data_IF_169673975224
#
_entry.id   IF_169673975224
#
_cell.length_a   1.000
_cell.length_b   1.000
_cell.length_c   1.000
_cell.angle_alpha   90.00
_cell.angle_beta   90.00
_cell.angle_gamma   90.00
#
_symmetry.space_group_name_H-M   'P 1'
#
loop_
_entity.id
_entity.type
_entity.pdbx_description
1 polymer ?
#
# COMPACT_ATOMS: atom_id res chain seq x y z
N UNK A 1 -2.53 3.19 -12.98
CA UNK A 1 -3.54 3.27 -12.90
C UNK A 1 -4.47 3.05 -14.28
N UNK A 2 -3.73 2.57 -15.43
CA UNK A 2 -4.12 2.79 -16.49
C UNK A 2 -5.84 1.28 -16.66
N UNK A 3 -4.80 0.53 -16.38
CA UNK A 3 -5.44 -0.89 -15.49
C UNK A 3 -6.50 -0.96 -14.83
N UNK A 4 -6.69 -0.27 -14.18
CA UNK A 4 -7.74 0.20 -13.10
C UNK A 4 -8.95 1.08 -13.43
N UNK A 5 -8.65 1.85 -14.14
CA UNK A 5 -9.41 2.64 -15.03
C UNK A 5 -10.14 1.16 -16.31
N UNK A 6 -9.39 0.60 -16.72
CA UNK A 6 -10.16 -0.36 -17.83
C UNK A 6 -10.90 -1.12 -17.01
N UNK A 7 -10.51 -1.79 -15.72
CA UNK A 7 -11.25 -2.65 -14.98
C UNK A 7 -12.36 -2.00 -14.63
N UNK A 8 -12.65 -0.48 -13.86
CA UNK A 8 -13.48 -0.05 -13.66
C UNK A 8 -14.57 0.61 -14.96
N UNK A 9 -13.90 0.48 -15.69
CA UNK A 9 -14.89 0.60 -17.16
C UNK A 9 -15.87 -0.65 -17.48
N UNK A 10 -15.08 -1.96 -17.27
CA UNK A 10 -15.74 -3.14 -17.95
C UNK A 10 -16.79 -3.38 -16.48
N UNK A 11 -17.02 -2.95 -15.24
CA UNK A 11 -17.79 -2.97 -14.38
C UNK A 11 -19.40 -1.88 -14.58
N UNK A 12 -18.90 -0.87 -15.06
CA UNK A 12 -20.10 0.05 -15.89
C UNK A 12 -20.22 0.52 -14.56
N UNK A 13 -19.79 1.03 -13.63
CA UNK A 13 -20.06 1.81 -12.85
C UNK A 13 -18.90 2.60 -11.63
N UNK A 14 -19.08 3.50 -11.16
CA UNK A 14 -18.08 3.87 -10.31
C UNK A 14 -17.39 3.00 -9.17
N UNK A 15 -16.81 3.31 -8.39
CA UNK A 15 -16.03 2.72 -7.80
C UNK A 15 -15.31 3.29 -6.68
N UNK A 16 -15.72 2.66 -4.98
CA UNK A 16 -14.79 2.94 -3.98
C UNK A 16 -13.44 2.39 -3.93
N UNK A 17 -12.54 2.94 -4.07
CA UNK A 17 -11.26 2.73 -4.32
C UNK A 17 -10.33 2.69 -2.57
N UNK A 18 -10.13 1.35 -2.29
CA UNK A 18 -9.17 0.56 -1.54
C UNK A 18 -8.20 0.18 -1.46
N UNK A 19 -6.94 1.01 -1.13
CA UNK A 19 -5.30 1.14 -1.75
C UNK A 19 -4.66 1.06 -0.80
N UNK A 20 -4.10 0.02 -0.67
CA UNK A 20 -2.37 -0.31 0.54
C UNK A 20 -2.01 -0.02 -0.18
N UNK A 21 -0.54 0.91 -0.07
CA UNK A 21 0.38 1.42 0.01
C UNK A 21 0.46 1.54 -1.80
N UNK A 22 1.06 1.01 -2.12
CA UNK A 22 1.25 1.18 -4.13
C UNK A 22 -0.29 1.31 -4.13
N UNK A 23 -1.03 0.53 -3.94
CA UNK A 23 -2.52 0.95 -4.32
C UNK A 23 -2.93 1.79 -4.26
N UNK A 24 -2.70 2.14 -2.82
CA UNK A 24 -3.19 3.95 -2.48
C UNK A 24 -2.88 4.90 -3.23
N UNK A 25 -1.19 4.63 -3.66
CA UNK A 25 -0.95 5.70 -4.75
C UNK A 25 -1.66 5.68 -5.81
N UNK A 26 -1.80 4.80 -6.49
CA UNK A 26 -2.69 4.41 -7.80
C UNK A 26 -3.93 4.89 -7.25
N UNK A 27 -4.80 4.55 -6.42
CA UNK A 27 -5.90 5.19 -6.30
C UNK A 27 -6.56 6.69 -6.12
N UNK A 28 -4.97 6.97 -5.50
CA UNK A 28 -5.41 8.47 -5.16
C UNK A 28 -4.94 9.33 -6.40
N UNK A 29 -3.95 8.91 -7.44
CA UNK A 29 -4.00 9.11 -8.71
C UNK A 29 -4.95 9.48 -9.84
N UNK A 30 -5.65 8.18 -9.73
CA UNK A 30 -6.87 8.13 -10.86
C UNK A 30 -8.05 9.06 -9.91
N UNK A 31 -8.61 9.34 -8.39
CA UNK A 31 -9.50 9.85 -7.81
C UNK A 31 -9.16 11.36 -8.40
N UNK A 32 -7.44 11.69 -8.19
CA UNK A 32 -7.45 12.91 -8.18
C UNK A 32 -6.94 13.56 -10.21
N UNK A 33 -7.49 12.28 -10.88
CA UNK A 33 -7.34 12.64 -11.85
C UNK A 33 -8.09 13.85 -12.79
N UNK A 34 -7.83 14.89 -13.97
CA UNK A 34 -8.99 15.52 -14.18
C UNK A 34 -10.13 14.72 -15.08
N UNK A 35 -9.77 13.65 -15.75
CA UNK A 35 -10.86 13.49 -16.48
C UNK A 35 -10.89 12.37 -15.92
N UNK A 36 -10.35 11.10 -15.49
CA UNK A 36 -10.73 9.61 -14.64
C UNK A 36 -11.28 9.87 -13.65
N UNK A 37 -11.22 10.91 -12.75
CA UNK A 37 -11.76 10.85 -11.03
C UNK A 37 -13.44 10.99 -11.22
N UNK A 38 -14.04 11.08 -12.73
CA UNK A 38 -15.41 10.36 -12.83
C UNK A 38 -15.67 8.56 -12.50
N UNK A 39 -14.65 8.13 -12.55
CA UNK A 39 -14.80 6.77 -12.42
C UNK A 39 -14.58 6.20 -11.42
N UNK A 40 -14.69 7.55 -10.12
CA UNK A 40 -14.12 7.42 -8.44
C UNK A 40 -15.24 7.65 -7.61
N UNK A 41 -15.88 7.01 -6.95
CA UNK A 41 -16.97 7.57 -6.09
C UNK A 41 -16.45 7.76 -4.42
N UNK A 42 -15.52 7.24 -3.95
CA UNK A 42 -15.02 6.82 -3.09
C UNK A 42 -13.40 6.87 -2.55
N UNK A 43 -12.26 7.21 -1.96
CA UNK A 43 -11.07 6.74 -1.50
C UNK A 43 -10.59 6.28 -0.77
N UNK A 44 -9.87 5.25 0.02
CA UNK A 44 -9.19 4.73 1.47
C UNK A 44 -8.03 4.31 0.85
N UNK A 45 -7.41 5.31 1.99
CA UNK A 45 -5.94 4.90 1.81
C UNK A 45 -5.36 4.62 3.22
N UNK A 46 -4.58 3.13 2.29
CA UNK A 46 -4.32 1.91 4.03
C UNK A 46 -2.85 2.52 3.94
N UNK A 47 -2.44 3.41 5.00
CA UNK A 47 -1.01 3.50 5.50
C UNK A 47 -0.30 3.90 4.18
N UNK A 48 -0.61 5.11 3.56
CA UNK A 48 0.16 6.13 2.49
C UNK A 48 -0.91 7.29 1.99
N UNK A 49 0.37 7.85 1.95
CA UNK A 49 -0.08 9.37 1.81
C UNK A 49 0.66 9.65 0.14
N UNK A 50 1.08 10.67 0.21
CA UNK A 50 1.28 10.93 -1.02
C UNK A 50 2.49 11.14 -1.77
N UNK A 51 3.45 10.83 -0.65
CA UNK A 51 4.70 10.16 -0.49
C UNK A 51 4.75 8.97 1.00
N UNK A 52 5.82 8.11 0.51
CA UNK A 52 5.77 7.59 2.00
C UNK A 52 7.46 7.83 2.50
N UNK A 53 6.81 8.04 3.59
CA UNK A 53 8.50 7.78 4.88
C UNK A 53 9.64 7.32 3.84
N UNK A 54 11.00 7.40 4.21
CA UNK A 54 12.32 7.18 3.15
C UNK A 54 12.74 6.32 3.98
N UNK A 55 13.24 6.89 5.05
CA UNK A 55 13.24 4.93 5.83
C UNK A 55 12.85 4.16 5.78
N UNK A 56 11.53 4.27 6.13
CA UNK A 56 10.43 2.68 5.65
C UNK A 56 10.83 2.58 4.77
N UNK A 57 11.13 3.25 3.25
CA UNK A 57 10.47 2.49 2.25
C UNK A 57 12.24 1.90 1.69
N UNK A 58 13.07 2.40 2.44
CA UNK A 58 14.14 1.51 2.13
C UNK A 58 14.53 0.01 3.10
N UNK A 59 13.73 0.22 4.71
CA UNK A 59 13.89 -1.19 4.92
C UNK A 59 12.70 -2.09 3.95
N UNK A 60 11.89 -1.73 3.10
CA UNK A 60 10.92 -2.23 2.49
C UNK A 60 11.80 -3.35 1.37
N UNK A 61 12.03 -1.79 0.71
CA UNK A 61 13.82 -2.32 -0.17
C UNK A 61 14.52 -3.54 -0.05
N UNK A 62 15.34 -3.48 1.36
CA UNK A 62 16.08 -4.33 1.78
C UNK A 62 15.34 -5.67 1.93
N UNK A 63 14.32 -5.68 2.65
CA UNK A 63 13.66 -7.06 2.46
C UNK A 63 13.62 -7.57 1.50
N UNK A 64 12.96 -6.65 0.26
CA UNK A 64 12.77 -7.42 -0.75
C UNK A 64 14.34 -7.77 -1.38
N UNK A 65 15.29 -7.15 -1.44
CA UNK A 65 16.67 -7.68 -1.77
C UNK A 65 16.49 -8.53 -1.05
N UNK A 66 16.72 -9.24 0.09
CA UNK A 66 17.15 -10.07 0.68
C UNK A 66 16.78 -11.61 0.13
N UNK A 67 15.83 -11.57 -0.37
CA UNK A 67 15.07 -12.77 -1.19
C UNK A 67 15.60 -12.64 -2.65
N UNK A 68 16.61 -11.50 -3.07
CA UNK A 68 17.10 -12.02 -4.57
C UNK A 68 17.73 -13.49 -5.07
N UNK A 69 18.35 -13.94 -4.19
CA UNK A 69 18.83 -14.72 -4.31
C UNK A 69 18.17 -16.61 -4.07
N UNK A 70 17.25 -16.28 -3.84
CA UNK A 70 16.05 -17.21 -3.63
C UNK A 70 16.21 -18.10 -2.17
N UNK A 71 15.42 -18.45 -1.54
CA UNK A 71 15.87 -18.99 -0.19
C UNK A 71 15.45 -20.42 -0.45
N UNK A 72 16.32 -21.35 0.09
CA UNK A 72 16.75 -22.96 0.62
C UNK A 72 15.42 -23.28 0.60
N UNK A 73 14.37 -23.20 1.31
CA UNK A 73 13.19 -23.42 1.89
C UNK A 73 12.56 -22.44 2.36
N UNK A 74 10.63 -22.59 2.08
CA UNK A 74 9.86 -22.02 2.72
C UNK A 74 10.24 -21.31 4.01
N UNK A 75 10.84 -22.05 5.28
CA UNK A 75 11.56 -21.95 6.66
C UNK A 75 12.19 -21.15 6.52
N UNK A 76 13.18 -21.05 5.87
CA UNK A 76 14.66 -19.67 5.18
C UNK A 76 13.19 -18.43 5.26
N UNK A 77 12.49 -18.45 4.20
CA UNK A 77 11.96 -17.10 4.12
C UNK A 77 10.79 -17.16 4.77
N UNK A 78 10.26 -18.15 6.02
CA UNK A 78 9.61 -17.54 6.76
C UNK A 78 10.56 -16.71 7.96
N UNK A 79 11.79 -17.22 8.40
CA UNK A 79 12.68 -16.72 8.99
C UNK A 79 13.14 -15.31 8.44
N UNK A 80 13.00 -14.74 7.22
CA UNK A 80 13.13 -13.45 6.70
C UNK A 80 11.87 -12.57 6.54
N UNK A 81 10.77 -13.19 6.91
CA UNK A 81 9.56 -12.24 7.11
C UNK A 81 9.57 -12.00 8.69
N UNK A 82 9.91 -12.68 9.24
CA UNK A 82 9.93 -12.61 11.26
C UNK A 82 11.27 -11.30 11.23
N UNK A 83 12.65 -11.45 10.67
CA UNK A 83 13.11 -10.35 10.96
C UNK A 83 12.69 -9.15 10.19
N UNK A 84 11.69 -9.09 9.21
CA UNK A 84 11.08 -8.06 8.84
C UNK A 84 10.32 -7.47 9.60
N UNK A 85 9.55 -8.34 10.35
CA UNK A 85 8.25 -7.68 11.59
C UNK A 85 8.85 -8.74 12.32
N UNK A 86 9.44 -7.61 13.56
CA UNK A 86 10.14 -8.53 14.81
C UNK A 86 8.99 -8.43 15.70
N UNK A 87 8.33 -7.50 15.43
CA UNK A 87 6.93 -7.51 16.44
C UNK A 87 5.78 -8.30 16.62
N UNK A 88 5.86 -9.01 15.20
CA UNK A 88 4.76 -9.89 14.65
C UNK A 88 5.76 -11.74 15.25
N UNK A 89 4.52 -12.09 15.99
CA UNK A 89 4.62 -13.45 16.69
C UNK A 89 5.45 -14.65 15.28
N UNK A 90 6.05 -15.49 15.40
CA UNK A 90 6.10 -16.54 13.97
C UNK A 90 4.66 -17.05 13.82
N UNK A 91 4.40 -17.25 12.71
CA UNK A 91 3.08 -18.65 13.02
C UNK A 91 3.83 -19.76 13.02
N UNK A 92 3.29 -20.58 13.91
CA UNK A 92 3.34 -22.14 13.84
C UNK A 92 3.54 -22.73 12.74
N UNK A 93 1.94 -22.58 11.61
CA UNK A 93 2.41 -22.66 10.52
C UNK A 93 2.67 -21.80 9.09
N UNK A 94 3.49 -22.21 8.32
CA UNK A 94 4.14 -21.31 7.65
C UNK A 94 3.35 -21.20 6.11
N UNK A 95 2.72 -22.41 6.14
CA UNK A 95 1.99 -23.25 4.53
C UNK A 95 1.80 -22.00 3.70
N UNK A 96 0.69 -21.06 4.32
CA UNK A 96 0.27 -20.10 3.85
C UNK A 96 1.51 -19.20 3.34
N UNK A 97 2.58 -19.40 3.36
CA UNK A 97 3.86 -18.22 2.42
C UNK A 97 4.00 -18.96 1.53
N UNK A 98 3.70 -20.41 0.96
CA UNK A 98 4.07 -20.74 -0.07
C UNK A 98 3.27 -20.44 -1.43
N UNK A 99 2.01 -19.62 -1.35
CA UNK A 99 1.37 -18.38 -2.07
C UNK A 99 2.05 -17.52 -2.44
N UNK A 100 2.87 -16.85 -1.36
CA UNK A 100 3.79 -15.83 -2.15
C UNK A 100 4.75 -16.10 -2.56
N UNK A 101 5.58 -17.49 -3.03
CA UNK A 101 6.46 -17.84 -3.30
C UNK A 101 6.63 -18.26 -4.25
N UNK A 102 7.93 -18.75 -5.33
CA UNK A 102 7.59 -19.34 -6.65
C UNK A 102 9.46 -20.43 -6.17
N UNK A 103 8.88 -21.60 -6.42
CA UNK A 103 9.43 -22.67 -6.67
C UNK A 103 9.91 -22.81 -8.05
N UNK A 104 12.00 -22.62 -8.30
CA UNK A 104 12.35 -22.13 -9.54
C UNK A 104 12.96 -23.63 -9.69
N UNK A 105 13.93 -23.71 -11.12
CA UNK A 105 14.48 -24.98 -11.64
C UNK A 105 15.74 -25.25 -11.20
N UNK A 106 16.24 -24.09 -10.12
CA UNK A 106 17.65 -24.22 -9.34
C UNK A 106 17.10 -24.75 -7.95
N UNK A 107 16.05 -25.79 -7.78
CA UNK A 107 15.05 -25.64 -6.27
C UNK A 107 15.40 -24.96 -5.39
N UNK A 108 15.56 -23.42 -5.51
CA UNK A 108 14.89 -22.35 -4.72
C UNK A 108 13.46 -22.12 -4.73
N UNK A 109 13.35 -21.56 -3.48
CA UNK A 109 12.02 -20.39 -3.67
C UNK A 109 12.10 -18.68 -4.09
N UNK A 110 11.55 -18.53 -4.58
CA UNK A 110 11.71 -16.81 -5.03
C UNK A 110 10.59 -16.42 -4.27
N UNK A 111 10.50 -15.04 -4.09
CA UNK A 111 9.30 -14.07 -4.11
C UNK A 111 8.55 -13.90 -5.54
N UNK A 112 7.28 -13.89 -5.33
CA UNK A 112 6.58 -13.90 -6.33
C UNK A 112 6.40 -13.18 -7.42
N UNK A 113 6.92 -11.70 -6.48
CA UNK A 113 6.84 -10.13 -7.23
C UNK A 113 7.69 -10.19 -7.99
N UNK A 114 7.30 -9.24 -9.34
CA UNK A 114 8.78 -9.01 -10.40
C UNK A 114 10.11 -8.57 -10.04
N UNK A 115 10.87 -8.98 -10.15
CA UNK A 115 12.46 -8.42 -9.92
C UNK A 115 13.09 -7.04 -10.46
N UNK A 116 12.49 -6.91 -11.22
CA UNK A 116 12.10 -5.62 -12.03
C UNK A 116 12.04 -4.54 -11.33
N UNK A 117 10.75 -5.00 -10.09
CA UNK A 117 10.33 -3.90 -9.18
C UNK A 117 11.66 -3.33 -8.26
N UNK A 118 12.40 -3.80 -8.28
CA UNK A 118 13.89 -3.09 -7.45
C UNK A 118 15.36 -2.80 -8.46
N UNK A 119 14.96 -3.12 -9.91
CA UNK A 119 16.02 -2.66 -10.87
C UNK A 119 15.99 -1.20 -10.99
N UNK A 120 14.95 -0.74 -10.94
CA UNK A 120 14.42 0.99 -11.17
C UNK A 120 14.74 1.73 -10.37
N UNK A 121 15.14 1.63 -9.25
CA UNK A 121 15.50 2.42 -7.94
C UNK A 121 17.02 3.60 -8.27
N UNK A 122 17.74 2.79 -8.79
CA UNK A 122 19.19 3.05 -9.13
C UNK A 122 19.52 4.51 -10.47
N UNK A 123 18.98 5.16 -10.22
CA UNK A 123 19.35 6.40 -11.60
C UNK A 123 17.84 7.42 -12.00
N UNK A 124 16.72 6.71 -10.81
CA UNK A 124 15.21 7.93 -10.79
C UNK A 124 15.20 8.88 -9.85
N UNK A 125 15.81 9.36 -9.55
CA UNK A 125 16.09 10.61 -8.51
C UNK A 125 14.49 11.84 -8.97
N UNK A 126 14.94 12.33 -9.90
CA UNK A 126 14.02 13.02 -10.51
C UNK A 126 12.92 12.56 -11.37
N UNK A 127 12.96 11.58 -11.66
CA UNK A 127 11.69 10.80 -12.02
C UNK A 127 11.08 10.47 -10.86
N UNK A 128 11.37 9.97 -9.46
CA UNK A 128 10.22 9.81 -8.65
C UNK A 128 10.10 11.26 -8.01
N UNK A 129 10.82 12.15 -8.00
CA UNK A 129 10.09 12.78 -7.24
C UNK A 129 9.10 13.61 -8.14
N UNK A 130 9.56 13.59 -9.72
CA UNK A 130 8.21 13.91 -10.20
C UNK A 130 7.00 13.37 -10.41
N UNK A 131 7.38 11.73 -10.17
CA UNK A 131 5.72 11.26 -9.35
C UNK A 131 5.63 11.78 -8.30
N UNK A 132 5.87 11.98 -7.16
CA UNK A 132 5.64 12.71 -6.44
C UNK A 132 4.71 14.03 -5.74
N UNK A 133 5.14 14.83 -7.10
CA UNK A 133 4.43 16.21 -6.80
C UNK A 133 3.61 16.03 -8.10
N UNK A 134 3.40 15.18 -9.39
CA UNK A 134 2.05 14.41 -9.07
C UNK A 134 1.24 14.14 -8.47
N UNK A 135 1.31 13.03 -7.57
CA UNK A 135 0.35 12.63 -6.35
C UNK A 135 0.12 13.81 -5.34
N UNK A 136 0.98 14.58 -5.10
CA UNK A 136 0.44 15.87 -4.27
C UNK A 136 -0.42 16.74 -5.40
N UNK A 137 -0.27 16.90 -6.47
CA UNK A 137 -1.15 17.88 -6.83
C UNK A 137 -2.28 17.14 -7.86
N UNK A 138 -2.65 15.85 -7.61
CA UNK A 138 -3.53 14.71 -7.57
C UNK A 138 -4.70 14.61 -6.32
N UNK A 139 -3.51 14.92 -5.28
CA UNK A 139 -4.44 14.91 -3.83
C UNK A 139 -5.33 16.28 -3.90
N UNK A 140 -4.86 17.46 -4.09
CA UNK A 140 -5.40 18.59 -3.78
C UNK A 140 -6.79 18.52 -5.07
N UNK A 141 -7.08 18.23 -6.06
CA UNK A 141 -8.00 17.42 -6.81
C UNK A 141 -9.35 16.71 -6.33
N UNK A 142 -8.71 16.03 -5.31
CA UNK A 142 -9.99 14.92 -4.42
C UNK A 142 -10.85 15.61 -3.91
N UNK A 143 -12.37 15.20 -4.72
CA UNK A 143 -12.91 15.95 -4.59
C UNK A 143 -14.25 14.48 -3.76
N UNK A 144 -13.66 13.47 -3.73
CA UNK A 144 -14.45 12.38 -3.55
C UNK A 144 -14.49 12.08 -2.02
N UNK A 145 -15.35 11.21 -1.42
CA UNK A 145 -15.02 11.29 0.26
C UNK A 145 -13.84 10.62 0.08
N UNK A 146 -12.99 10.46 1.80
CA UNK A 146 -12.11 10.05 1.29
C UNK A 146 -11.41 9.58 2.80
N UNK A 147 -11.07 8.76 3.19
CA UNK A 147 -10.36 8.12 4.51
C UNK A 147 -9.03 8.05 4.62
N UNK A 148 -8.20 8.10 5.24
CA UNK A 148 -6.66 7.76 5.88
C UNK A 148 -7.01 6.90 6.60
N UNK A 149 -6.17 5.65 6.14
CA UNK A 149 -6.31 4.91 7.78
C UNK A 149 -4.72 4.35 7.75
N UNK A 150 -3.96 4.71 8.88
CA UNK A 150 -2.54 4.72 9.74
C UNK A 150 -2.51 3.73 10.75
N UNK A 151 -1.35 2.25 10.21
CA UNK A 151 -1.15 1.99 11.25
C UNK A 151 -0.28 2.95 12.80
N UNK A 152 -0.57 2.47 13.70
CA UNK A 152 0.06 3.69 15.14
C UNK A 152 1.54 3.06 14.81
N UNK A 153 1.85 2.05 14.63
CA UNK A 153 3.60 1.40 14.56
C UNK A 153 4.29 1.71 12.99
N UNK A 154 3.28 2.50 12.30
CA UNK A 154 3.54 2.75 10.65
C UNK A 154 5.08 3.32 10.91
N UNK A 155 6.13 2.79 9.83
CA UNK A 155 7.40 3.53 9.67
C UNK A 155 7.20 4.19 8.22
N UNK A 156 6.02 3.74 7.21
CA UNK A 156 6.07 4.48 5.67
C UNK A 156 5.04 5.39 6.07
N UNK A 157 4.09 5.86 6.86
CA UNK A 157 2.96 6.68 6.64
C UNK A 157 3.25 7.69 8.64
N UNK A 158 4.18 8.12 8.61
CA UNK A 158 4.43 9.11 9.69
C UNK A 158 3.36 10.05 10.33
N UNK A 159 3.66 10.27 11.25
CA UNK A 159 2.89 11.97 11.40
C UNK A 159 3.14 13.08 10.64
N UNK A 160 4.12 13.32 9.94
CA UNK A 160 4.83 13.80 8.96
C UNK A 160 3.73 13.98 7.35
N UNK A 161 3.95 12.41 6.90
CA UNK A 161 2.78 12.34 6.03
C UNK A 161 2.09 11.91 5.89
N UNK A 162 1.16 11.97 7.16
CA UNK A 162 -0.11 12.01 7.42
C UNK A 162 -0.50 13.50 7.58
N UNK A 163 0.23 14.23 7.87
CA UNK A 163 -0.14 16.02 8.20
C UNK A 163 0.08 16.68 6.92
N UNK A 164 0.40 16.06 6.24
CA UNK A 164 0.74 16.60 4.67
C UNK A 164 -0.58 15.98 3.85
N UNK A 165 -1.08 14.77 4.03
CA UNK A 165 -1.53 14.55 3.09
C UNK A 165 -3.48 15.02 3.78
N UNK A 166 -3.33 15.00 5.02
CA UNK A 166 -4.73 15.85 5.51
C UNK A 166 -5.13 17.35 5.32
N UNK A 167 -3.60 18.15 5.28
CA UNK A 167 -3.10 19.32 4.77
C UNK A 167 -3.73 19.45 3.43
N UNK A 168 -3.78 18.84 2.14
CA UNK A 168 -3.77 18.53 0.91
C UNK A 168 -4.99 17.70 0.31
N UNK A 169 -5.83 17.25 1.81
CA UNK A 169 -7.32 16.61 1.37
C UNK A 169 -7.70 16.61 2.57
N UNK A 170 -8.47 18.15 2.77
CA UNK A 170 -8.88 19.01 3.97
C UNK A 170 -10.46 17.86 5.01
N UNK A 171 -10.94 17.52 3.66
CA UNK A 171 -12.51 17.03 3.59
C UNK A 171 -12.37 15.27 4.27
N UNK A 172 -10.95 14.75 4.25
CA UNK A 172 -10.34 13.39 4.48
C UNK A 172 -10.75 13.44 5.70
N UNK A 173 -11.50 12.52 6.30
CA UNK A 173 -11.47 11.77 7.65
C UNK A 173 -9.56 10.61 8.00
N UNK A 174 -9.65 10.69 8.89
CA UNK A 174 -8.78 9.55 9.72
C UNK A 174 -9.45 8.61 10.80
N UNK A 175 -8.62 7.27 10.61
CA UNK A 175 -8.34 6.42 11.37
C UNK A 175 -7.17 5.90 11.71
N UNK A 176 -6.78 5.65 12.76
CA UNK A 176 -5.63 5.19 13.51
C UNK A 176 -5.63 3.76 13.97
N UNK A 177 -5.19 2.97 13.29
CA UNK A 177 -5.40 1.71 14.11
C UNK A 177 -3.86 1.12 15.21
N UNK A 178 -4.56 1.04 16.42
CA UNK A 178 -3.51 0.85 16.92
C UNK A 178 -3.22 -0.46 17.04
N UNK A 179 -1.42 -0.82 17.68
CA UNK A 179 -0.85 -1.60 17.45
C UNK A 179 -0.82 -2.45 16.17
N UNK A 180 -0.95 -1.88 15.15
CA UNK A 180 -0.84 -1.80 13.77
C UNK A 180 0.38 -0.94 13.21
N UNK A 181 1.04 -1.99 12.24
CA UNK A 181 2.19 -1.62 11.53
C UNK A 181 1.89 -1.28 9.95
N UNK A 182 2.56 -0.76 9.06
CA UNK A 182 2.47 -1.02 7.29
C UNK A 182 1.12 -2.03 7.12
N UNK A 183 1.41 -3.13 7.73
CA UNK A 183 0.61 -3.85 7.05
C UNK A 183 -0.83 -4.10 8.27
N UNK A 184 -1.41 -3.07 8.18
CA UNK A 184 -2.50 -2.76 9.07
C UNK A 184 -3.44 -4.22 8.92
N UNK A 185 -4.03 -4.44 7.64
CA UNK A 185 -4.79 -5.59 7.26
C UNK A 185 -4.45 -6.93 8.14
N UNK A 186 -2.71 -7.33 7.76
CA UNK A 186 -2.52 -8.57 8.96
C UNK A 186 -2.61 -8.19 10.16
N UNK A 187 -2.20 -6.98 10.27
CA UNK A 187 -1.99 -6.91 12.00
C UNK A 187 -3.10 -6.97 12.41
N UNK A 188 -4.37 -6.11 12.56
CA UNK A 188 -5.58 -5.78 12.73
C UNK A 188 -6.72 -5.45 11.74
N UNK A 189 -6.31 -7.32 11.50
CA UNK A 189 -7.86 -7.21 10.60
C UNK A 189 -9.20 -6.96 10.62
N UNK A 190 -9.85 -7.42 12.40
CA UNK A 190 -11.18 -6.86 12.29
C UNK A 190 -11.66 -5.43 12.61
N UNK A 191 -9.87 -4.83 13.23
CA UNK A 191 -10.93 -3.19 13.62
C UNK A 191 -10.19 -2.29 12.29
N UNK A 192 -9.65 -3.18 11.63
CA UNK A 192 -9.95 -2.13 10.03
C UNK A 192 -10.38 -2.17 9.13
N UNK A 193 -11.37 -3.40 9.37
CA UNK A 193 -12.78 -3.82 8.54
C UNK A 193 -13.75 -3.21 9.01
N UNK A 194 -14.15 -2.82 10.22
CA UNK A 194 -14.68 -1.87 10.92
C UNK A 194 -14.51 -0.50 10.52
N UNK A 195 -13.25 0.03 10.44
CA UNK A 195 -13.35 1.11 10.04
C UNK A 195 -13.80 1.59 8.71
N UNK A 196 -13.01 0.70 7.75
CA UNK A 196 -13.83 0.99 6.46
C UNK A 196 -15.43 0.69 6.12
N UNK A 197 -15.92 -0.36 6.97
CA UNK A 197 -17.34 -0.62 6.92
C UNK A 197 -18.33 1.06 7.48
N UNK A 198 -17.89 1.15 8.05
CA UNK A 198 -18.35 2.53 9.30
C UNK A 198 -18.17 3.70 8.24
N UNK A 199 -17.17 3.90 7.92
CA UNK A 199 -16.76 4.69 6.70
C UNK A 199 -17.62 4.87 5.50
N UNK A 200 -17.79 3.54 4.85
CA UNK A 200 -18.22 3.32 3.61
C UNK A 200 -19.91 3.18 3.79
N UNK A 201 -20.51 3.28 5.11
CA UNK A 201 -21.98 2.97 5.41
C UNK A 201 -22.34 4.29 5.53
N UNK A 202 -21.23 5.53 6.03
CA UNK A 202 -21.80 6.93 5.83
C UNK A 202 -21.98 7.65 4.54
N UNK A 203 -21.52 6.73 3.59
CA UNK A 203 -20.70 7.69 2.01
C UNK A 203 -21.60 6.56 1.22
N UNK A 204 -22.01 5.66 1.30
CA UNK A 204 -22.58 4.72 0.53
C UNK A 204 -24.23 5.01 0.38
N UNK A 205 -24.93 5.49 -0.81
CA UNK A 205 -26.60 5.40 -1.01
C UNK A 205 -26.51 4.20 -1.95
#
# INVERSE_FOLDING_TARGET
RDDLVRIIQQLGKKANLVGASLGGMISLSLAGHEEESKYCSGLIMVDIGMRPNDEGSDRIVEFMRSGAKGFASVEEAADAVSGYLPHRERPKDISGLKKNLRLKEDGRYYWHWDPLFLTDRTGMGEVREERFRQLENSAKRISVPTLLVQGALSDILTNKEKEEFLNAVPHSKFAEIQQATHMVVGDKNDIFAEAIVDFLSEHIE
#
